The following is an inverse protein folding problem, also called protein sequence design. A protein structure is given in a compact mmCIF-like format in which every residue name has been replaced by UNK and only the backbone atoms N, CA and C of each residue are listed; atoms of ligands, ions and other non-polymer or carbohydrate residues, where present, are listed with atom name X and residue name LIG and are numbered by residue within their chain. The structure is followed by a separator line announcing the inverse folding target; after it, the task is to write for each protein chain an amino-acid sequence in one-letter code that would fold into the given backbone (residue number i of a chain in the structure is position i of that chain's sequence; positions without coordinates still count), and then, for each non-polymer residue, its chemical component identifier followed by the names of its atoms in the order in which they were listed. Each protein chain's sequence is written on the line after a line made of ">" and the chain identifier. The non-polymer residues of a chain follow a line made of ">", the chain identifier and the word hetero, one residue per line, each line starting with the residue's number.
data_IF_921159672370
#
_entry.id   IF_921159672370
#
_cell.length_a   1.000
_cell.length_b   1.000
_cell.length_c   1.000
_cell.angle_alpha   90.00
_cell.angle_beta   90.00
_cell.angle_gamma   90.00
#
_symmetry.space_group_name_H-M   'P 1'
#
loop_
_entity.id
_entity.type
_entity.pdbx_description
1 polymer ?
#
# COMPACT_ATOMS: atom_id res chain seq x y z
N UNK A 1 -0.16 4.72 -8.89
CA UNK A 1 -1.94 4.20 -8.81
C UNK A 1 -1.54 5.44 -7.41
N UNK A 2 -0.98 5.92 -6.68
CA UNK A 2 -1.31 6.18 -4.97
C UNK A 2 -2.08 7.20 -5.34
N UNK A 3 -2.29 8.01 -6.05
CA UNK A 3 -3.10 9.15 -5.89
C UNK A 3 -4.77 8.77 -6.06
N UNK A 4 -4.88 7.61 -6.42
CA UNK A 4 -6.35 6.83 -6.68
C UNK A 4 -6.72 6.33 -5.59
N UNK A 5 -5.44 5.72 -4.64
CA UNK A 5 -5.77 5.34 -3.03
C UNK A 5 -6.30 6.32 -2.04
N UNK A 6 -4.95 6.91 -2.82
CA UNK A 6 -5.52 8.49 -1.73
C UNK A 6 -6.42 9.61 -1.74
N UNK A 7 -7.46 8.81 -2.87
CA UNK A 7 -8.49 9.31 -3.38
C UNK A 7 -9.69 8.47 -2.77
N UNK A 8 -9.36 7.48 -2.23
CA UNK A 8 -10.52 6.22 -2.31
C UNK A 8 -11.27 5.48 -3.08
N UNK A 9 -10.64 5.84 -4.49
CA UNK A 9 -11.11 5.33 -5.82
C UNK A 9 -9.82 3.91 -5.79
N UNK A 10 -9.48 3.42 -5.71
CA UNK A 10 -8.63 2.34 -5.71
C UNK A 10 -7.93 1.45 -3.85
N UNK A 11 -7.86 0.85 -4.41
CA UNK A 11 -7.24 -0.12 -2.57
C UNK A 11 -5.73 -0.47 -3.08
N UNK A 12 -5.10 -0.81 -2.00
CA UNK A 12 -3.79 -0.62 -1.90
C UNK A 12 -3.23 -2.03 -2.77
N UNK A 13 -4.27 -3.38 -2.55
CA UNK A 13 -4.18 -4.22 -3.73
C UNK A 13 -4.47 -4.17 -4.82
N UNK A 14 -5.17 -3.34 -5.22
CA UNK A 14 -5.15 -2.57 -6.90
C UNK A 14 -3.66 -2.49 -7.55
N UNK A 15 -2.97 -2.21 -6.48
CA UNK A 15 -1.60 -1.47 -7.24
C UNK A 15 -0.41 -2.92 -6.86
N UNK A 16 -0.30 -2.83 -8.29
CA UNK A 16 0.46 -4.25 -8.77
C UNK A 16 2.08 -4.41 -8.08
N UNK A 17 2.39 -3.71 -7.98
CA UNK A 17 3.76 -3.54 -6.59
C UNK A 17 3.82 -3.13 -5.69
N UNK A 18 2.10 -3.06 -5.12
CA UNK A 18 2.47 -3.21 -3.22
C UNK A 18 2.44 -4.36 -2.43
N UNK A 19 3.36 -5.02 -1.70
CA UNK A 19 3.88 -5.48 -1.10
C UNK A 19 4.58 -6.10 -1.72
N UNK A 20 5.26 -6.22 -3.02
CA UNK A 20 6.32 -6.90 -3.90
C UNK A 20 7.23 -5.75 -3.62
N UNK A 21 7.34 -4.97 -4.18
CA UNK A 21 8.94 -3.89 -4.91
C UNK A 21 8.32 -2.54 -3.67
N UNK A 22 7.62 -2.11 -3.63
CA UNK A 22 6.89 -1.33 -2.73
C UNK A 22 6.72 -1.24 -1.52
N UNK A 23 7.27 -1.10 -0.56
CA UNK A 23 7.60 -1.84 0.84
C UNK A 23 7.90 -0.95 2.16
N UNK A 24 7.44 -0.70 3.32
CA UNK A 24 8.07 -0.09 4.01
C UNK A 24 9.72 0.71 4.32
N UNK A 25 10.03 -0.38 3.90
CA UNK A 25 12.10 -0.04 3.78
C UNK A 25 12.49 0.19 2.43
N UNK A 26 11.71 0.35 1.60
CA UNK A 26 11.73 0.43 0.30
C UNK A 26 10.21 1.41 -0.42
N UNK A 27 10.36 2.09 -0.09
CA UNK A 27 8.47 2.61 -0.53
C UNK A 27 8.57 3.52 -2.11
N UNK A 28 7.79 3.39 -2.80
CA UNK A 28 8.12 3.61 -4.13
C UNK A 28 7.28 4.78 -4.14
N UNK A 29 6.08 4.73 -3.69
CA UNK A 29 4.71 5.89 -3.84
C UNK A 29 4.69 6.31 -2.14
N UNK A 30 3.98 7.55 -2.57
CA UNK A 30 3.75 8.66 -1.25
C UNK A 30 2.95 7.73 -0.70
N UNK A 31 2.31 7.06 -0.66
CA UNK A 31 1.00 6.27 -0.08
C UNK A 31 1.69 5.25 0.73
N UNK A 32 2.82 4.89 0.45
CA UNK A 32 3.82 3.84 1.20
C UNK A 32 5.10 4.56 2.23
N UNK A 33 5.07 5.79 1.64
CA UNK A 33 6.46 6.85 2.48
C UNK A 33 6.47 6.64 4.66
N UNK A 34 4.70 7.42 3.97
CA UNK A 34 4.39 7.46 6.16
C UNK A 34 3.92 6.16 6.34
N UNK A 35 3.92 5.95 7.82
CA UNK A 35 3.88 5.02 8.36
C UNK A 35 2.23 4.91 8.99
N UNK A 36 1.65 6.50 8.39
CA UNK A 36 0.34 6.63 8.10
C UNK A 36 -0.29 6.39 7.29
N UNK A 37 0.33 6.51 5.49
CA UNK A 37 -0.14 6.06 4.88
C UNK A 37 -0.93 4.87 4.75
N UNK A 38 -1.77 5.02 3.64
CA UNK A 38 -2.94 3.74 2.99
C UNK A 38 -2.06 2.75 3.12
N UNK A 39 -0.66 2.51 2.11
CA UNK A 39 -0.20 1.43 1.71
C UNK A 39 0.23 1.19 2.64
N UNK A 40 1.21 1.83 3.37
CA UNK A 40 1.90 1.46 4.76
C UNK A 40 0.71 0.82 6.10
N UNK A 41 -0.36 1.38 6.06
CA UNK A 41 -1.20 0.89 7.25
C UNK A 41 -2.03 -0.47 6.85
N UNK A 42 -2.43 -0.38 5.52
CA UNK A 42 -2.37 -1.86 4.65
C UNK A 42 -1.21 -3.12 4.99
N UNK A 43 -0.33 -2.65 4.42
CA UNK A 43 1.29 -3.10 4.91
C UNK A 43 1.02 -3.78 6.00
N UNK A 44 1.33 -3.57 7.45
CA UNK A 44 1.25 -3.60 8.76
C UNK A 44 -0.08 -4.22 9.00
N UNK A 45 -1.26 -3.64 9.10
CA UNK A 45 -2.27 -3.90 9.57
C UNK A 45 -3.08 -5.08 8.55
N UNK A 46 -3.08 -4.96 7.04
CA UNK A 46 -4.25 -5.06 6.16
C UNK A 46 -4.38 -6.89 6.03
N UNK A 47 -3.82 -7.99 7.27
CA UNK A 47 -3.75 -9.00 7.20
C UNK A 47 -3.69 -9.97 5.71
N UNK A 48 -2.74 -9.74 5.39
CA UNK A 48 -2.07 -10.36 3.51
C UNK A 48 -2.13 -11.52 3.69
N UNK A 49 -2.24 -12.29 5.10
CA UNK A 49 -2.50 -13.66 4.89
C UNK A 49 -4.12 -14.28 4.69
N UNK A 50 -4.82 -13.55 4.52
CA UNK A 50 -6.30 -14.48 4.35
C UNK A 50 -6.38 -14.22 2.99
N UNK A 51 -6.24 -14.04 2.17
CA UNK A 51 -6.33 -13.46 0.85
C UNK A 51 -5.18 -14.23 -0.63
N UNK A 52 -4.81 -14.97 -0.15
CA UNK A 52 -3.85 -16.02 -1.33
C UNK A 52 -4.61 -17.13 -0.98
#
# INVERSE_FOLDING_TARGET
>A
ICGDILKGKAKPYDCTIFGKACKPNSPIGSCMVSSEGACSAYYKYGNILNKF
#
